data_IF_045753684726
#
_entry.id   IF_045753684726
#
_cell.length_a   1.000
_cell.length_b   1.000
_cell.length_c   1.000
_cell.angle_alpha   90.00
_cell.angle_beta   90.00
_cell.angle_gamma   90.00
#
_symmetry.space_group_name_H-M   'P 1'
#
loop_
_entity.id
_entity.type
_entity.pdbx_description
1 polymer ?
#
# COMPACT_ATOMS: atom_id res chain seq x y z
N UNK A 1 -23.91 13.11 -4.86
CA UNK A 1 -23.08 12.73 -5.24
C UNK A 1 -21.62 12.64 -4.98
N UNK A 2 -21.18 13.43 -4.75
CA UNK A 2 -19.84 13.32 -4.65
C UNK A 2 -18.84 12.28 -4.22
N UNK A 3 -19.26 11.76 -2.96
CA UNK A 3 -18.76 10.82 -2.49
C UNK A 3 -18.52 9.52 -3.22
N UNK A 4 -19.55 9.09 -4.15
CA UNK A 4 -19.93 8.16 -4.83
C UNK A 4 -18.96 7.82 -5.95
N UNK A 5 -18.65 9.20 -6.53
CA UNK A 5 -17.67 9.60 -7.75
C UNK A 5 -16.52 8.81 -7.58
N UNK A 6 -16.01 10.26 -6.22
CA UNK A 6 -14.62 9.48 -5.74
C UNK A 6 -14.17 8.19 -5.61
N UNK A 7 -15.19 7.62 -4.79
CA UNK A 7 -14.65 6.08 -4.67
C UNK A 7 -15.06 5.67 -5.70
N UNK A 8 -15.50 5.86 -6.38
CA UNK A 8 -15.76 4.89 -8.29
C UNK A 8 -14.37 5.03 -8.73
N UNK A 9 -13.97 6.38 -9.13
CA UNK A 9 -12.31 6.73 -9.83
C UNK A 9 -11.85 5.55 -8.99
N UNK A 10 -11.89 5.62 -7.24
CA UNK A 10 -9.89 4.70 -6.86
C UNK A 10 -10.75 3.30 -7.19
N UNK A 11 -11.86 2.88 -7.17
CA UNK A 11 -12.27 1.17 -7.25
C UNK A 11 -11.81 1.03 -8.71
N UNK A 12 -12.28 2.12 -9.94
CA UNK A 12 -12.24 1.43 -11.14
C UNK A 12 -10.47 1.32 -11.37
N UNK A 13 -9.77 2.54 -10.88
CA UNK A 13 -8.42 2.38 -10.77
C UNK A 13 -7.85 0.76 -10.22
N UNK A 14 -8.05 0.32 -8.64
CA UNK A 14 -7.66 -1.03 -8.50
C UNK A 14 -8.36 -1.75 -9.53
N UNK A 15 -9.46 -1.74 -9.93
CA UNK A 15 -9.70 -2.86 -11.01
C UNK A 15 -8.94 -2.67 -11.98
N UNK A 16 -8.63 -1.86 -12.54
CA UNK A 16 -7.95 -1.76 -13.56
C UNK A 16 -6.65 -2.42 -13.47
N UNK A 17 -5.77 -2.07 -12.34
CA UNK A 17 -4.71 -2.43 -11.98
C UNK A 17 -4.87 -3.79 -11.89
N UNK A 18 -5.73 -4.80 -11.18
CA UNK A 18 -5.92 -5.98 -11.14
C UNK A 18 -6.99 -6.44 -12.51
N UNK A 19 -6.78 -6.03 -13.55
CA UNK A 19 -7.12 -6.53 -14.89
C UNK A 19 -5.66 -6.51 -15.38
N UNK A 20 -5.11 -5.57 -15.19
CA UNK A 20 -3.70 -5.87 -15.84
C UNK A 20 -2.87 -6.91 -15.57
N UNK A 21 -2.71 -6.87 -14.12
CA UNK A 21 -2.18 -8.06 -13.19
C UNK A 21 -2.53 -9.46 -13.88
N UNK A 22 -4.10 -9.56 -14.45
CA UNK A 22 -4.47 -10.96 -14.30
C UNK A 22 -3.75 -11.35 -16.06
N UNK A 23 -4.35 -10.13 -16.85
CA UNK A 23 -3.79 -10.08 -17.70
C UNK A 23 -2.89 -10.37 -18.45
N UNK A 24 -1.56 -9.10 -17.87
CA UNK A 24 0.07 -9.67 -18.22
C UNK A 24 0.46 -10.72 -17.70
N UNK A 25 -0.29 -11.25 -16.06
CA UNK A 25 0.19 -12.19 -15.46
C UNK A 25 1.60 -12.26 -14.81
N UNK A 26 1.83 -10.76 -14.24
CA UNK A 26 2.47 -9.82 -13.38
C UNK A 26 3.44 -10.88 -11.79
N UNK A 27 4.32 -10.60 -11.45
CA UNK A 27 4.45 -11.59 -10.43
C UNK A 27 4.36 -10.24 -9.14
N UNK A 28 3.70 -8.75 -9.25
CA UNK A 28 3.44 -7.80 -8.75
C UNK A 28 1.99 -7.66 -8.63
N UNK A 29 1.58 -7.95 -7.31
CA UNK A 29 -0.34 -7.94 -6.90
C UNK A 29 -0.18 -6.60 -7.83
N UNK A 30 -1.82 -6.58 -8.40
CA UNK A 30 -2.82 -5.92 -8.69
C UNK A 30 -3.27 -4.69 -8.11
N UNK A 31 -2.84 -4.55 -6.62
CA UNK A 31 -3.41 -3.45 -5.89
C UNK A 31 -1.92 -2.45 -6.16
N UNK A 32 -0.99 -2.76 -6.24
CA UNK A 32 0.55 -2.60 -6.30
C UNK A 32 0.39 -0.69 -7.24
N UNK A 33 0.09 -2.54 -8.82
CA UNK A 33 -0.06 -1.76 -10.06
C UNK A 33 -1.14 -0.80 -10.26
N UNK A 34 -2.31 -0.86 -9.61
CA UNK A 34 -3.16 0.19 -9.44
C UNK A 34 -2.87 1.26 -8.19
N UNK A 35 -2.10 1.42 -7.47
CA UNK A 35 -1.28 2.20 -6.67
C UNK A 35 -0.42 3.41 -7.91
N UNK A 36 0.53 2.43 -8.29
CA UNK A 36 1.34 3.20 -9.55
C UNK A 36 0.50 4.01 -10.75
N UNK A 37 -0.41 3.07 -11.09
CA UNK A 37 -1.23 3.76 -12.03
C UNK A 37 -2.08 5.26 -11.44
N UNK A 38 -2.74 5.27 -10.25
CA UNK A 38 -3.39 6.12 -9.56
C UNK A 38 -2.46 7.44 -9.47
N UNK A 39 -0.94 7.09 -9.09
CA UNK A 39 0.11 7.98 -9.12
C UNK A 39 0.67 8.41 -10.33
N UNK A 40 0.46 8.08 -11.40
CA UNK A 40 0.89 8.46 -12.74
C UNK A 40 -0.35 9.37 -12.86
N UNK A 41 -1.34 8.74 -13.44
CA UNK A 41 -2.60 9.67 -13.46
C UNK A 41 -2.90 11.09 -12.70
N UNK A 42 -2.60 11.24 -11.60
CA UNK A 42 -1.87 12.12 -10.77
C UNK A 42 -0.99 13.08 -10.97
N UNK A 43 0.35 12.42 -11.11
CA UNK A 43 1.42 13.11 -11.51
C UNK A 43 1.34 13.63 -13.11
N UNK A 44 0.33 12.93 -13.89
CA UNK A 44 0.16 13.72 -15.34
C UNK A 44 -0.67 14.71 -15.81
N UNK A 45 -1.58 14.62 -14.52
CA UNK A 45 -2.75 15.78 -14.18
C UNK A 45 -3.82 15.33 -14.95
N UNK A 46 -4.39 14.32 -15.40
CA UNK A 46 -5.31 13.17 -16.03
C UNK A 46 -6.67 13.46 -14.34
N UNK A 47 -6.07 12.97 -13.38
CA UNK A 47 -7.01 13.11 -12.13
C UNK A 47 -6.38 14.37 -11.54
N UNK A 48 -7.25 15.12 -11.64
CA UNK A 48 -6.64 16.04 -10.24
C UNK A 48 -7.43 15.52 -8.82
N UNK A 49 -6.34 16.18 -7.73
CA UNK A 49 -6.16 15.73 -6.31
C UNK A 49 -7.60 15.74 -5.79
N UNK A 50 -8.12 17.15 -5.88
CA UNK A 50 -9.34 17.76 -5.79
C UNK A 50 -10.86 16.63 -6.06
N UNK A 51 -10.64 15.28 -6.84
CA UNK A 51 -11.98 14.75 -7.13
C UNK A 51 -11.56 13.78 -6.37
N UNK A 52 -10.12 13.22 -5.85
CA UNK A 52 -10.07 11.63 -4.87
C UNK A 52 -10.02 12.02 -3.38
N UNK A 53 -9.69 13.47 -2.80
CA UNK A 53 -9.41 13.79 -1.88
C UNK A 53 -9.95 13.54 -0.56
N UNK A 54 -11.21 13.54 -0.69
CA UNK A 54 -12.20 14.02 0.44
C UNK A 54 -12.85 12.37 0.39
N UNK A 55 -12.56 11.29 -0.40
CA UNK A 55 -13.48 10.17 -0.11
C UNK A 55 -11.90 9.30 0.27
N UNK A 56 -10.45 9.94 -0.64
CA UNK A 56 -9.19 9.28 0.27
C UNK A 56 -9.41 9.31 1.84
N UNK A 57 -9.30 10.80 1.60
CA UNK A 57 -8.93 10.80 3.73
C UNK A 57 -10.56 10.77 4.50
N UNK A 58 -11.47 10.17 4.33
CA UNK A 58 -12.46 9.49 4.97
C UNK A 58 -12.25 7.80 5.03
N UNK A 59 -11.48 7.30 4.10
CA UNK A 59 -11.23 6.16 3.88
C UNK A 59 -10.00 6.22 4.94
N UNK A 60 -8.67 6.55 4.77
CA UNK A 60 -7.94 6.86 5.44
C UNK A 60 -7.95 7.12 6.75
N UNK A 61 -8.47 8.01 7.14
CA UNK A 61 -9.49 8.26 8.85
C UNK A 61 -9.99 7.18 9.63
N UNK A 62 -10.53 5.97 8.70
CA UNK A 62 -11.28 5.04 8.87
C UNK A 62 -10.32 3.79 8.79
N UNK A 63 -9.49 3.83 8.76
CA UNK A 63 -8.50 2.80 7.91
C UNK A 63 -8.28 1.75 8.57
N UNK A 64 -8.15 1.51 10.05
CA UNK A 64 -8.51 0.66 11.25
C UNK A 64 -9.53 0.26 11.01
N UNK A 65 -11.05 0.40 11.04
CA UNK A 65 -12.14 -0.84 10.13
C UNK A 65 -11.73 -1.68 9.28
N UNK A 66 -11.11 -1.11 8.33
CA UNK A 66 -10.85 -1.88 7.18
C UNK A 66 -10.09 -3.08 7.44
N UNK A 67 -8.75 -2.97 8.36
CA UNK A 67 -8.09 -4.18 8.90
C UNK A 67 -8.97 -5.29 10.07
N UNK A 68 -9.75 -4.53 10.17
CA UNK A 68 -10.63 -6.10 11.41
C UNK A 68 -11.04 -6.90 10.50
N UNK A 69 -11.63 -6.90 8.78
CA UNK A 69 -11.49 -8.43 8.20
C UNK A 69 -10.39 -9.29 8.01
N UNK A 70 -9.02 -8.29 7.97
CA UNK A 70 -7.92 -8.98 7.37
C UNK A 70 -7.09 -9.39 9.08
N UNK A 71 -7.53 -8.93 9.95
CA UNK A 71 -7.41 -9.58 11.83
C UNK A 71 -7.97 -10.81 11.78
N UNK A 72 -9.25 -10.62 11.43
CA UNK A 72 -10.01 -12.00 11.72
C UNK A 72 -9.49 -13.51 11.05
N UNK A 73 -9.26 -12.89 9.73
CA UNK A 73 -8.56 -14.14 8.52
C UNK A 73 -7.50 -14.70 9.19
N UNK A 74 -6.38 -14.05 10.14
CA UNK A 74 -5.52 -14.39 10.77
C UNK A 74 -5.64 -15.19 11.46
N UNK A 75 -7.04 -15.24 12.07
CA UNK A 75 -7.27 -16.30 13.17
C UNK A 75 -7.53 -17.50 12.72
N UNK A 76 -7.91 -18.28 11.10
CA UNK A 76 -7.77 -19.03 10.73
C UNK A 76 -6.28 -19.63 10.55
N UNK A 77 -5.13 -19.21 11.04
CA UNK A 77 -4.29 -19.34 11.07
C UNK A 77 -3.47 -19.89 12.37
N UNK A 78 -4.31 -19.31 13.26
CA UNK A 78 -3.68 -19.49 14.55
C UNK A 78 -3.41 -20.86 14.89
N UNK A 79 -3.99 -22.36 14.46
CA UNK A 79 -3.49 -23.90 15.01
C UNK A 79 -2.09 -23.84 14.03
N UNK A 80 -1.95 -23.20 13.05
CA UNK A 80 -0.65 -23.44 12.60
C UNK A 80 0.22 -22.56 13.55
N UNK A 81 0.04 -21.86 13.95
CA UNK A 81 1.15 -20.86 15.00
C UNK A 81 1.07 -21.48 16.48
N UNK A 82 0.52 -22.81 16.82
CA UNK A 82 0.50 -23.14 18.09
C UNK A 82 2.18 -23.66 18.49
N UNK A 83 2.42 -23.45 19.50
CA UNK A 83 3.70 -24.07 20.46
C UNK A 83 5.03 -22.73 19.51
N UNK A 84 4.54 -22.15 18.76
CA UNK A 84 6.08 -21.13 18.04
C UNK A 84 5.65 -19.66 18.00
N UNK A 85 4.59 -19.39 19.10
CA UNK A 85 3.89 -17.96 19.60
C UNK A 85 5.28 -16.89 19.86
N UNK A 86 6.37 -17.03 20.40
CA UNK A 86 7.57 -16.45 20.56
C UNK A 86 8.19 -16.09 19.79
N UNK A 87 8.77 -17.10 18.62
CA UNK A 87 9.23 -16.87 17.34
C UNK A 87 8.38 -16.28 16.78
N UNK A 88 7.17 -16.18 16.38
CA UNK A 88 6.58 -15.59 15.53
C UNK A 88 6.75 -13.78 15.74
N UNK A 89 6.46 -13.73 16.78
CA UNK A 89 6.50 -12.31 17.62
C UNK A 89 7.92 -11.63 17.52
N UNK A 90 9.05 -12.47 17.63
CA UNK A 90 10.42 -12.56 17.45
C UNK A 90 10.29 -11.88 16.11
N UNK A 91 10.56 -13.05 15.12
CA UNK A 91 10.26 -12.21 13.58
C UNK A 91 9.63 -11.59 13.52
N UNK A 92 8.31 -10.67 13.57
CA UNK A 92 7.66 -9.65 13.36
C UNK A 92 8.33 -8.94 13.70
N UNK A 93 9.00 -8.54 14.93
CA UNK A 93 9.39 -7.64 15.82
C UNK A 93 10.69 -6.70 15.17
N UNK A 94 11.83 -7.80 14.72
CA UNK A 94 13.09 -8.14 13.93
C UNK A 94 12.78 -7.94 12.77
N UNK A 95 12.12 -8.08 12.29
CA UNK A 95 11.95 -8.02 10.43
C UNK A 95 11.37 -6.58 10.48
N UNK A 96 10.39 -5.90 11.04
CA UNK A 96 9.79 -4.87 11.14
C UNK A 96 11.20 -3.37 11.51
N UNK A 97 11.40 -3.77 12.39
CA UNK A 97 12.88 -3.10 13.02
C UNK A 97 13.67 -3.32 11.76
N UNK A 98 14.15 -4.12 11.08
CA UNK A 98 15.51 -4.42 10.18
C UNK A 98 14.30 -3.93 9.10
N UNK A 99 13.33 -3.38 8.09
CA UNK A 99 12.41 -2.78 7.04
C UNK A 99 13.19 -1.57 7.53
N UNK A 100 12.47 -1.09 8.60
CA UNK A 100 12.10 0.37 8.68
C UNK A 100 13.83 0.99 8.65
N UNK A 101 14.45 0.61 9.14
CA UNK A 101 15.74 0.74 9.31
C UNK A 101 16.98 0.85 7.80
N UNK A 102 16.79 -0.46 7.46
CA UNK A 102 17.09 -0.37 6.24
C UNK A 102 16.20 0.64 4.82
N UNK A 103 15.31 0.11 5.18
CA UNK A 103 14.63 1.62 4.16
C UNK A 103 14.76 3.40 4.41
N UNK A 104 14.76 3.00 5.80
CA UNK A 104 15.12 4.54 5.74
C UNK A 104 16.56 5.26 5.34
N UNK A 105 17.72 4.08 6.04
CA UNK A 105 19.06 4.12 5.48
C UNK A 105 19.65 4.77 3.86
N UNK A 106 18.59 3.41 3.43
CA UNK A 106 18.38 3.65 1.80
C UNK A 106 18.10 4.90 1.26
N UNK A 107 17.05 5.44 1.83
CA UNK A 107 16.31 6.90 1.22
C UNK A 107 17.85 8.01 1.83
N UNK A 108 18.18 7.71 3.20
CA UNK A 108 19.11 8.91 3.39
C UNK A 108 20.17 8.80 2.37
N UNK A 109 20.54 7.75 2.01
CA UNK A 109 21.96 7.46 1.29
C UNK A 109 21.48 8.36 -0.10
N UNK A 110 20.26 7.79 -0.78
CA UNK A 110 19.89 8.36 -1.92
C UNK A 110 19.68 9.89 -2.19
N UNK A 111 19.50 10.00 -1.01
CA UNK A 111 19.11 11.69 -0.67
C UNK A 111 20.83 12.42 -0.60
N UNK A 112 21.54 11.77 0.15
CA UNK A 112 23.23 11.85 0.25
C UNK A 112 23.68 12.19 -0.99
N UNK A 113 23.93 10.86 -1.81
CA UNK A 113 23.99 10.79 -3.23
C UNK A 113 23.92 12.04 -4.69
N UNK A 114 22.52 12.04 -4.30
CA UNK A 114 21.83 12.99 -5.40
C UNK A 114 22.39 14.62 -4.83
N UNK A 115 22.04 14.76 -3.28
CA UNK A 115 23.02 16.61 -2.77
C UNK A 115 24.31 16.43 -3.45
N UNK A 116 24.85 15.59 -3.37
CA UNK A 116 26.57 15.44 -3.55
C UNK A 116 27.00 16.14 -5.33
N UNK A 117 25.69 15.48 -6.05
CA UNK A 117 25.92 16.04 -7.61
C UNK A 117 24.92 17.17 -8.35
N UNK A 118 24.47 17.87 -6.95
CA UNK A 118 23.90 19.32 -7.05
C UNK A 118 24.86 20.81 -6.43
N UNK A 119 25.97 20.23 -5.89
CA UNK A 119 27.10 21.26 -5.33
C UNK A 119 28.60 21.25 -6.58
#
# INVERSE_FOLDING_TARGET
MRLLRQLGIILLICLLGEAIHDFFKLPIPGNVIGMILLFLCLSSGIIKLTKINYISKFLLDHLAFFFVPAGVGILSCMPMLKGKWLAFLGVCLITSIIIIVVTGWTIQLYIKLTSKEAQ
#
